data_IF_125087072244
#
_entry.id   IF_125087072244
#
_cell.length_a   1.000
_cell.length_b   1.000
_cell.length_c   1.000
_cell.angle_alpha   90.00
_cell.angle_beta   90.00
_cell.angle_gamma   90.00
#
_symmetry.space_group_name_H-M   'P 1'
#
loop_
_entity.id
_entity.type
_entity.pdbx_description
1 polymer ?
#
# COMPACT_ATOMS: atom_id res chain seq x y z
N UNK A 1 -15.96 -7.54 -10.93
CA UNK A 1 -14.86 -7.37 -9.92
C UNK A 1 -15.40 -7.42 -8.44
N UNK A 2 -14.94 -8.56 -7.85
CA UNK A 2 -14.85 -9.09 -6.56
C UNK A 2 -15.10 -8.03 -5.36
N UNK A 3 -15.74 -7.64 -5.00
CA UNK A 3 -16.30 -6.26 -4.00
C UNK A 3 -15.92 -7.15 -2.16
N UNK A 4 -15.37 -6.96 -1.54
CA UNK A 4 -14.65 -7.48 -0.03
C UNK A 4 -15.15 -6.83 0.84
N UNK A 5 -15.98 -7.38 2.19
CA UNK A 5 -16.33 -6.47 3.28
C UNK A 5 -14.96 -5.97 3.71
N UNK A 6 -15.25 -4.84 4.76
CA UNK A 6 -14.07 -4.65 5.29
C UNK A 6 -13.93 -5.54 6.58
N UNK A 7 -14.32 -6.39 7.08
CA UNK A 7 -14.01 -7.82 7.93
C UNK A 7 -12.76 -8.85 6.96
N UNK A 8 -13.21 -8.81 5.86
CA UNK A 8 -12.16 -9.45 5.12
C UNK A 8 -11.09 -8.90 4.41
N UNK A 9 -11.31 -7.86 4.62
CA UNK A 9 -9.74 -7.05 4.43
C UNK A 9 -9.00 -7.02 5.42
N UNK A 10 -10.01 -6.49 6.50
CA UNK A 10 -8.92 -6.72 8.01
C UNK A 10 -8.50 -8.24 8.48
N UNK A 11 -9.01 -9.35 8.05
CA UNK A 11 -8.78 -10.58 8.12
C UNK A 11 -7.61 -11.27 7.04
N UNK A 12 -7.80 -10.29 5.37
CA UNK A 12 -6.48 -10.64 4.88
C UNK A 12 -5.37 -9.75 5.13
N UNK A 13 -5.59 -9.04 5.61
CA UNK A 13 -4.64 -7.81 6.14
C UNK A 13 -3.55 -8.60 7.27
N UNK A 14 -4.32 -8.79 8.39
CA UNK A 14 -3.72 -9.63 9.92
C UNK A 14 -3.16 -11.15 9.00
N UNK A 15 -3.55 -11.95 8.39
CA UNK A 15 -3.03 -13.35 7.52
C UNK A 15 -2.12 -13.05 7.40
N UNK A 16 -1.58 -11.77 6.66
CA UNK A 16 -0.65 -11.36 5.83
C UNK A 16 0.60 -10.83 6.45
N UNK A 17 0.14 -10.23 7.48
CA UNK A 17 1.35 -9.47 8.24
C UNK A 17 1.47 -10.25 9.52
N UNK A 18 0.93 -11.07 9.54
CA UNK A 18 1.13 -12.39 10.69
C UNK A 18 1.06 -11.67 12.35
N UNK A 19 0.16 -11.08 12.22
CA UNK A 19 -0.24 -11.01 13.70
C UNK A 19 -0.64 -12.20 14.27
N UNK A 20 -0.12 -12.22 15.17
CA UNK A 20 -0.52 -13.93 15.49
C UNK A 20 -1.09 -14.00 17.19
N UNK A 21 -1.19 -12.76 17.53
CA UNK A 21 -1.18 -12.99 19.33
C UNK A 21 -2.77 -11.84 19.42
N UNK A 22 -3.65 -11.52 19.80
CA UNK A 22 -5.01 -11.00 19.85
C UNK A 22 -4.89 -9.53 20.49
N UNK A 23 -3.42 -8.88 20.98
CA UNK A 23 -3.25 -8.00 20.97
C UNK A 23 -2.52 -7.84 19.92
N UNK A 24 -1.98 -7.63 19.31
CA UNK A 24 -0.96 -7.64 17.59
C UNK A 24 -2.32 -7.35 16.64
N UNK A 25 -3.01 -7.96 16.84
CA UNK A 25 -4.48 -7.92 16.28
C UNK A 25 -5.19 -6.93 16.43
N UNK A 26 -5.57 -6.68 17.46
CA UNK A 26 -6.35 -5.73 17.37
C UNK A 26 -5.46 -3.88 17.87
N UNK A 27 -4.26 -3.94 17.97
CA UNK A 27 -3.46 -3.22 17.01
C UNK A 27 -3.23 -2.76 15.63
N UNK A 28 -3.37 -3.86 15.19
CA UNK A 28 -3.70 -3.55 13.76
C UNK A 28 -4.85 -3.17 12.67
N UNK A 29 -6.19 -3.48 13.80
CA UNK A 29 -7.31 -3.23 13.10
C UNK A 29 -7.55 -1.95 13.67
N UNK A 30 -6.70 -1.45 15.16
CA UNK A 30 -7.13 0.02 15.16
C UNK A 30 -6.04 0.95 14.63
N UNK A 31 -5.25 0.66 13.20
CA UNK A 31 -4.21 1.53 12.24
C UNK A 31 -5.07 1.44 11.37
N UNK A 32 -5.70 0.23 10.91
CA UNK A 32 -6.47 0.16 9.76
C UNK A 32 -7.77 1.53 9.69
N UNK A 33 -8.13 1.39 10.98
CA UNK A 33 -9.71 2.47 11.25
C UNK A 33 -8.97 3.67 11.32
N UNK A 34 -7.51 3.80 11.81
CA UNK A 34 -6.99 5.52 11.72
C UNK A 34 -7.12 5.86 10.46
N UNK A 35 -6.37 4.92 9.61
CA UNK A 35 -6.10 5.43 8.18
C UNK A 35 -7.44 5.66 7.27
N UNK A 36 -8.19 4.99 7.71
CA UNK A 36 -9.61 4.81 7.18
C UNK A 36 -10.42 7.18 7.25
N UNK A 37 -10.02 6.68 9.00
CA UNK A 37 -10.88 7.95 9.69
C UNK A 37 -9.78 9.30 9.19
N UNK A 38 -8.46 9.11 8.69
CA UNK A 38 -7.81 10.12 8.70
C UNK A 38 -8.44 10.13 6.86
N UNK A 39 -7.95 9.64 6.23
CA UNK A 39 -8.92 9.62 5.22
C UNK A 39 -10.55 10.25 4.80
N UNK A 40 -10.84 9.83 5.66
CA UNK A 40 -12.42 10.75 5.75
C UNK A 40 -12.38 12.30 5.92
N UNK A 41 -11.54 12.25 6.93
CA UNK A 41 -11.29 13.44 7.69
C UNK A 41 -10.39 14.84 7.03
N UNK A 42 -9.88 13.94 6.32
CA UNK A 42 -9.21 15.13 4.68
C UNK A 42 -10.17 15.32 4.10
N UNK A 43 -10.89 16.50 4.33
CA UNK A 43 -11.52 16.96 3.27
C UNK A 43 -11.31 16.78 1.58
N UNK A 44 -12.22 16.23 0.77
CA UNK A 44 -12.22 16.47 -0.02
C UNK A 44 -12.62 17.60 -1.02
N UNK A 45 -11.41 18.62 -1.22
CA UNK A 45 -12.12 19.94 -1.72
C UNK A 45 -11.66 19.84 -3.09
N UNK A 46 -13.00 19.56 -4.24
CA UNK A 46 -12.74 19.01 -5.39
C UNK A 46 -12.37 20.62 -6.42
N UNK A 47 -12.78 21.83 -5.58
CA UNK A 47 -12.08 23.27 -5.98
C UNK A 47 -10.95 23.53 -5.14
N UNK A 48 -10.46 22.74 -4.77
CA UNK A 48 -8.54 22.99 -4.61
C UNK A 48 -7.46 23.47 -5.29
N UNK A 49 -6.70 23.86 -5.36
CA UNK A 49 -5.48 24.06 -6.21
C UNK A 49 -4.79 22.40 -6.73
N UNK A 50 -5.28 22.01 -5.47
CA UNK A 50 -4.53 20.01 -5.68
C UNK A 50 -5.67 18.91 -6.16
N UNK A 51 -5.45 19.56 -7.60
CA UNK A 51 -6.38 18.43 -7.83
C UNK A 51 -6.09 17.04 -7.45
N UNK A 52 -5.11 16.36 -7.30
CA UNK A 52 -4.44 15.59 -6.95
C UNK A 52 -4.62 14.67 -5.60
N UNK A 53 -5.62 15.58 -4.70
CA UNK A 53 -6.10 15.13 -3.23
C UNK A 53 -7.60 15.32 -3.28
N UNK A 54 -7.88 15.43 -4.69
CA UNK A 54 -9.70 15.72 -4.85
C UNK A 54 -9.64 14.21 -4.93
N UNK A 55 -9.34 13.30 -4.65
CA UNK A 55 -9.98 11.75 -4.43
C UNK A 55 -9.46 11.07 -3.14
N UNK A 56 -10.36 10.07 -2.48
CA UNK A 56 -10.00 9.37 -1.45
C UNK A 56 -9.06 8.16 -1.60
N UNK A 57 -7.82 7.76 -0.69
CA UNK A 57 -6.66 7.00 -1.14
C UNK A 57 -7.16 5.71 -0.99
N UNK A 58 -8.29 5.63 -0.02
CA UNK A 58 -9.26 3.82 0.30
C UNK A 58 -10.47 3.53 -0.38
N UNK A 59 -11.13 4.83 -0.97
CA UNK A 59 -12.32 4.89 -1.63
C UNK A 59 -12.56 5.35 -2.98
N UNK A 60 -13.53 4.92 -3.99
CA UNK A 60 -14.13 5.00 -4.70
C UNK A 60 -15.02 5.70 -5.32
N UNK A 61 -14.95 6.37 -5.35
CA UNK A 61 -16.35 8.01 -5.19
C UNK A 61 -16.73 8.39 -4.18
N UNK A 62 -17.36 8.46 -3.36
CA UNK A 62 -17.70 9.39 -2.04
C UNK A 62 -17.79 7.95 -1.04
N UNK A 63 -17.17 8.59 0.37
CA UNK A 63 -16.62 8.03 1.42
C UNK A 63 -18.01 7.94 1.65
N UNK A 64 -18.53 6.34 2.34
CA UNK A 64 -19.54 6.21 2.77
C UNK A 64 -19.65 6.76 4.11
N UNK A 65 -20.35 7.19 4.66
CA UNK A 65 -20.94 7.67 5.78
C UNK A 65 -21.12 7.16 7.02
N UNK A 66 -21.04 7.40 8.37
CA UNK A 66 -20.69 6.72 9.46
C UNK A 66 -22.03 5.96 9.33
N UNK A 67 -22.03 4.46 9.13
CA UNK A 67 -23.03 3.19 8.98
C UNK A 67 -23.54 2.64 8.30
N UNK A 68 -23.26 2.54 7.20
CA UNK A 68 -22.84 2.05 5.78
C UNK A 68 -22.34 0.56 5.92
N UNK A 69 -22.10 -0.50 5.50
CA UNK A 69 -21.82 -1.43 4.89
C UNK A 69 -20.31 -0.82 3.81
N UNK A 70 -19.39 -0.76 3.93
CA UNK A 70 -18.07 -0.83 3.34
C UNK A 70 -17.92 -1.72 2.53
N UNK A 71 -18.09 -1.60 1.40
CA UNK A 71 -17.30 -2.50 0.35
C UNK A 71 -15.87 -1.99 -0.29
N UNK A 72 -14.94 -2.64 -0.47
CA UNK A 72 -13.40 -2.36 -0.75
C UNK A 72 -13.60 -3.28 -2.34
N UNK A 73 -12.95 -2.79 -3.08
CA UNK A 73 -12.08 -3.50 -4.39
C UNK A 73 -10.70 -4.05 -3.93
N UNK A 74 -10.66 -5.15 -4.70
CA UNK A 74 -8.89 -6.04 -4.10
C UNK A 74 -8.14 -4.38 -4.35
N UNK A 75 -7.75 -3.30 -5.16
CA UNK A 75 -6.95 -2.37 -5.35
C UNK A 75 -7.31 -1.69 -3.56
N UNK A 76 -8.01 -0.95 -3.62
CA UNK A 76 -8.18 -0.24 -1.98
C UNK A 76 -8.03 -1.17 -0.77
N UNK A 77 -8.11 -2.67 -0.92
CA UNK A 77 -7.34 -3.57 -0.43
C UNK A 77 -5.70 -3.42 0.00
N UNK A 78 -5.54 -3.33 -1.17
CA UNK A 78 -4.00 -2.86 -1.51
C UNK A 78 -3.66 -2.32 -0.77
N UNK A 79 -4.54 -0.76 -1.20
CA UNK A 79 -3.64 0.44 -0.60
C UNK A 79 -4.00 0.29 1.08
N UNK A 80 -4.59 0.06 1.43
CA UNK A 80 -4.71 0.05 3.05
C UNK A 80 -3.13 -0.79 3.34
N UNK A 81 -2.76 -1.88 2.40
CA UNK A 81 -1.86 -2.79 3.19
C UNK A 81 -0.67 -1.82 2.99
N UNK A 82 -0.46 -1.06 1.75
CA UNK A 82 0.77 -0.21 1.78
C UNK A 82 0.46 1.43 2.43
N UNK A 83 -0.47 1.64 2.85
CA UNK A 83 -0.87 3.09 4.33
C UNK A 83 -0.48 1.76 5.17
N UNK A 84 -0.35 0.83 5.80
CA UNK A 84 0.10 -0.07 6.70
C UNK A 84 1.71 0.19 6.97
N UNK A 85 1.61 -0.57 5.94
CA UNK A 85 3.63 -0.74 5.73
C UNK A 85 4.36 0.84 5.89
N UNK A 86 3.68 1.74 5.24
CA UNK A 86 4.64 2.91 5.51
C UNK A 86 4.34 3.46 6.93
N UNK A 87 3.25 3.42 7.70
CA UNK A 87 3.03 3.60 9.56
C UNK A 87 4.17 2.40 10.20
N UNK A 88 4.38 1.55 9.38
CA UNK A 88 5.67 0.47 10.15
C UNK A 88 6.97 1.27 9.90
N UNK A 89 7.17 1.85 8.70
CA UNK A 89 7.92 2.57 8.73
C UNK A 89 8.37 4.08 9.15
N UNK A 90 7.21 3.68 10.14
CA UNK A 90 6.93 5.40 11.03
C UNK A 90 6.83 6.70 10.20
N UNK A 91 6.61 6.54 9.14
CA UNK A 91 5.47 7.60 8.19
C UNK A 91 4.64 7.96 9.16
N UNK A 92 4.36 9.89 8.98
CA UNK A 92 3.47 10.45 9.85
C UNK A 92 1.86 9.57 9.06
N UNK A 93 0.60 9.76 9.55
CA UNK A 93 -0.40 9.07 9.52
C UNK A 93 -1.10 9.96 8.25
N UNK A 94 -0.76 11.27 8.69
CA UNK A 94 -1.49 12.02 7.55
C UNK A 94 -0.63 12.14 6.34
N UNK A 95 0.46 11.87 6.07
CA UNK A 95 2.00 11.85 5.19
C UNK A 95 1.00 10.55 4.24
N UNK A 96 1.10 9.71 4.81
CA UNK A 96 0.86 8.39 4.71
C UNK A 96 -0.71 8.83 3.54
N UNK A 97 -1.82 9.13 4.05
CA UNK A 97 -2.64 9.47 3.34
C UNK A 97 -2.79 9.97 2.19
N UNK A 98 -2.01 11.45 2.16
CA UNK A 98 -1.81 12.53 1.47
C UNK A 98 -1.39 11.68 0.21
N UNK A 99 -0.33 11.16 0.23
CA UNK A 99 0.42 9.98 -0.75
C UNK A 99 0.03 9.23 -1.36
N UNK A 100 -0.50 8.59 -0.65
CA UNK A 100 -1.72 7.25 -1.41
C UNK A 100 -2.52 8.65 -2.12
N UNK A 101 -3.16 9.53 -1.44
CA UNK A 101 -4.76 9.89 -2.76
C UNK A 101 -3.95 10.81 -3.83
N UNK A 102 -2.32 11.11 -3.80
CA UNK A 102 -1.64 12.01 -4.65
C UNK A 102 -0.92 11.41 -6.15
N UNK A 103 -0.42 9.48 -5.42
CA UNK A 103 -0.20 8.38 -6.35
C UNK A 103 -1.32 7.19 -6.36
N UNK A 104 -2.21 7.91 -6.43
CA UNK A 104 -3.52 6.71 -6.47
C UNK A 104 -3.90 6.42 -7.76
N UNK A 105 -3.90 7.20 -9.23
CA UNK A 105 -3.89 6.67 -10.27
C UNK A 105 -3.11 5.96 -11.08
N UNK A 106 -1.61 6.08 -10.30
CA UNK A 106 -0.27 5.60 -10.77
C UNK A 106 -0.31 4.47 -9.85
N UNK A 107 -0.63 4.21 -8.60
CA UNK A 107 -0.68 2.87 -7.67
C UNK A 107 -2.11 2.27 -8.34
N UNK A 108 -2.90 2.46 -9.06
CA UNK A 108 -4.04 1.79 -9.38
C UNK A 108 -4.04 1.32 -10.80
N UNK A 109 -3.28 2.11 -11.60
CA UNK A 109 -2.95 1.52 -12.85
C UNK A 109 -1.74 0.04 -12.73
N UNK A 110 -0.56 0.53 -11.40
CA UNK A 110 0.37 -0.24 -11.21
C UNK A 110 -0.30 -1.70 -11.04
N UNK A 111 -1.24 -1.88 -9.21
CA UNK A 111 -1.64 -2.68 -9.27
C UNK A 111 -2.18 -3.79 -10.35
N UNK A 112 -3.08 -2.79 -11.26
CA UNK A 112 -3.66 -3.98 -12.58
C UNK A 112 -2.66 -4.34 -13.23
N UNK A 113 -1.57 -3.58 -13.34
CA UNK A 113 -0.56 -4.27 -14.60
C UNK A 113 0.23 -5.62 -13.68
N UNK A 114 0.56 -5.41 -12.64
CA UNK A 114 0.69 -6.27 -11.64
C UNK A 114 -0.16 -7.46 -11.59
N UNK A 115 -1.15 -7.28 -11.81
CA UNK A 115 -2.39 -8.55 -11.73
C UNK A 115 -2.70 -9.26 -12.65
N UNK A 116 -2.37 -8.61 -14.10
CA UNK A 116 -2.12 -8.95 -15.27
C UNK A 116 -1.14 -10.07 -15.22
N UNK A 117 -0.14 -10.55 -14.26
CA UNK A 117 1.22 -10.90 -14.58
C UNK A 117 0.63 -12.33 -14.09
N UNK A 118 1.21 -13.39 -14.65
CA UNK A 118 1.10 -15.12 -14.12
C UNK A 118 1.78 -15.12 -12.76
N UNK A 119 1.51 -15.56 -11.48
CA UNK A 119 2.37 -15.56 -10.48
C UNK A 119 2.96 -16.76 -10.53
N UNK A 120 3.04 -17.66 -11.41
CA UNK A 120 3.16 -18.82 -11.22
C UNK A 120 5.22 -18.61 -11.79
N UNK A 121 5.08 -17.38 -12.86
CA UNK A 121 6.07 -17.34 -13.73
C UNK A 121 7.11 -16.18 -13.03
N UNK A 122 6.05 -15.68 -12.38
CA UNK A 122 6.71 -14.91 -11.66
C UNK A 122 7.36 -14.87 -10.63
N UNK A 123 6.76 -15.74 -10.06
CA UNK A 123 7.40 -16.33 -8.24
C UNK A 123 8.16 -17.61 -8.42
N UNK A 124 8.39 -17.82 -9.53
CA UNK A 124 9.50 -19.32 -10.55
C UNK A 124 10.95 -19.02 -9.48
N UNK A 125 11.20 -20.08 -8.61
CA UNK A 125 12.95 -20.29 -7.96
C UNK A 125 13.55 -20.42 -8.83
N UNK A 126 13.45 -20.78 -9.61
CA UNK A 126 14.95 -20.70 -10.97
C UNK A 126 15.37 -19.90 -11.50
N UNK A 127 14.14 -19.28 -12.13
CA UNK A 127 14.35 -17.76 -13.15
C UNK A 127 14.37 -16.69 -11.94
N UNK A 128 14.29 -16.60 -10.89
CA UNK A 128 14.61 -15.73 -9.93
C UNK A 128 16.65 -16.01 -9.38
N UNK A 129 17.00 -17.59 -9.48
CA UNK A 129 18.19 -17.47 -9.19
C UNK A 129 19.22 -17.17 -10.54
N UNK A 130 18.42 -17.28 -11.84
CA UNK A 130 18.98 -17.21 -12.51
C UNK A 130 19.57 -15.65 -13.08
N UNK A 131 18.62 -15.18 -12.95
CA UNK A 131 18.38 -13.54 -12.68
C UNK A 131 19.19 -12.90 -11.49
N UNK A 132 19.62 -13.55 -10.37
CA UNK A 132 20.58 -13.03 -9.29
C UNK A 132 21.78 -12.69 -9.29
N UNK A 133 22.43 -11.41 -9.28
CA UNK A 133 23.75 -11.35 -9.85
C UNK A 133 24.41 -10.91 -8.56
N UNK A 134 25.58 -10.99 -8.29
CA UNK A 134 26.56 -10.69 -6.98
C UNK A 134 26.19 -9.04 -6.98
N UNK A 135 25.84 -8.79 -5.74
CA UNK A 135 25.90 -7.12 -5.23
C UNK A 135 24.74 -6.55 -5.73
N UNK A 136 23.55 -7.59 -6.33
CA UNK A 136 22.21 -7.05 -6.71
C UNK A 136 21.79 -7.49 -5.51
N UNK A 137 20.41 -6.82 -4.80
CA UNK A 137 19.54 -7.38 -3.79
C UNK A 137 18.78 -8.73 -4.43
N UNK A 138 18.46 -10.32 -3.34
CA UNK A 138 17.78 -11.21 -3.60
C UNK A 138 16.44 -10.79 -3.67
N UNK A 139 15.93 -9.83 -4.79
CA UNK A 139 14.28 -9.81 -4.54
C UNK A 139 13.49 -11.31 -5.69
N UNK A 140 12.35 -11.64 -4.35
CA UNK A 140 11.77 -12.76 -4.27
C UNK A 140 10.74 -12.71 -5.81
N UNK A 141 11.01 -11.68 -6.83
CA UNK A 141 10.21 -11.75 -7.91
C UNK A 141 10.99 -11.14 -9.05
N UNK A 142 10.83 -11.93 -10.34
CA UNK A 142 11.09 -11.27 -11.99
C UNK A 142 10.96 -9.59 -12.19
N UNK A 143 9.74 -9.35 -11.71
CA UNK A 143 9.08 -7.70 -12.42
C UNK A 143 8.86 -6.98 -11.25
N UNK A 144 9.80 -6.94 -10.05
CA UNK A 144 9.64 -6.12 -9.34
C UNK A 144 8.85 -4.57 -9.03
N UNK A 145 8.28 -4.16 -8.61
CA UNK A 145 7.94 -2.52 -8.53
C UNK A 145 7.92 -2.07 -7.03
N UNK A 146 8.39 -1.55 -7.36
CA UNK A 146 8.89 -0.81 -5.60
C UNK A 146 8.21 0.97 -5.74
N UNK A 147 7.16 1.08 -4.40
CA UNK A 147 7.40 2.34 -3.89
C UNK A 147 8.40 2.65 -3.05
N UNK A 148 8.82 4.21 -3.86
CA UNK A 148 10.19 4.89 -2.98
C UNK A 148 9.35 6.05 -2.32
N UNK A 149 9.60 6.00 -1.28
CA UNK A 149 9.43 7.18 -0.25
C UNK A 149 10.84 7.74 0.53
N UNK A 150 11.01 8.97 -0.22
CA UNK A 150 12.35 9.88 0.70
C UNK A 150 11.94 11.13 0.92
N UNK A 151 13.23 11.36 2.11
CA UNK A 151 13.47 13.40 2.68
C UNK A 151 14.44 13.10 2.74
N UNK A 152 14.55 14.41 2.21
CA UNK A 152 15.76 15.26 2.15
C UNK A 152 15.84 16.09 3.13
N UNK A 153 14.84 16.03 4.05
CA UNK A 153 14.77 16.77 5.66
C UNK A 153 15.39 16.63 6.60
N UNK A 154 16.48 17.84 6.69
CA UNK A 154 17.33 18.02 7.55
C UNK A 154 16.82 19.05 8.56
N UNK A 155 15.85 19.61 8.00
CA UNK A 155 15.57 20.74 8.69
C UNK A 155 13.39 21.04 8.89
N UNK A 156 12.78 21.92 9.55
CA UNK A 156 11.38 22.38 9.02
C UNK A 156 11.43 22.80 8.03
N UNK A 157 12.05 23.50 7.18
CA UNK A 157 12.44 24.39 6.29
C UNK A 157 12.86 23.66 4.79
N UNK A 158 13.35 22.11 5.26
CA UNK A 158 13.24 21.74 3.82
C UNK A 158 11.76 21.14 3.45
N UNK A 159 12.04 20.50 1.85
CA UNK A 159 10.80 20.21 0.88
C UNK A 159 10.31 18.56 1.85
N UNK A 160 8.98 18.95 1.80
CA UNK A 160 8.47 17.52 2.08
C UNK A 160 8.34 16.49 1.62
N UNK A 161 8.72 15.04 2.50
CA UNK A 161 8.92 13.86 2.28
C UNK A 161 8.15 13.69 0.38
N UNK A 162 8.94 12.42 -0.44
CA UNK A 162 7.94 12.67 -1.85
C UNK A 162 7.78 11.23 -2.07
N UNK A 163 7.27 10.62 -2.87
CA UNK A 163 6.65 9.30 -2.98
C UNK A 163 6.74 8.66 -4.66
N UNK A 164 7.48 8.12 -4.85
CA UNK A 164 7.42 7.99 -6.71
C UNK A 164 7.10 5.93 -6.80
N UNK A 165 6.78 5.57 -7.50
CA UNK A 165 6.85 4.71 -8.19
C UNK A 165 7.63 3.88 -9.37
N UNK A 166 8.18 2.89 -9.04
CA UNK A 166 9.57 2.61 -10.11
C UNK A 166 9.25 1.03 -9.96
N UNK A 167 9.70 0.66 -11.62
CA UNK A 167 9.50 -0.03 -12.42
C UNK A 167 10.94 -0.94 -12.59
N UNK A 168 11.79 -0.31 -12.50
CA UNK A 168 13.25 -0.83 -12.34
C UNK A 168 13.85 -0.59 -11.25
N UNK A 169 14.33 -1.55 -10.64
CA UNK A 169 15.31 -1.70 -9.33
C UNK A 169 16.26 -0.41 -9.82
N UNK A 170 17.20 -0.28 -10.34
CA UNK A 170 18.38 0.48 -10.76
C UNK A 170 17.87 1.82 -10.51
N UNK A 171 16.81 2.41 -11.03
CA UNK A 171 16.52 3.84 -10.93
C UNK A 171 15.97 4.16 -9.67
N UNK A 172 15.30 3.12 -8.72
CA UNK A 172 14.61 3.09 -7.49
C UNK A 172 16.12 3.14 -6.78
N UNK A 173 17.24 2.67 -7.34
CA UNK A 173 18.70 2.34 -6.13
C UNK A 173 19.07 3.69 -6.41
N UNK A 174 19.11 4.24 -7.76
CA UNK A 174 20.24 5.40 -8.10
C UNK A 174 19.60 6.64 -7.18
N UNK A 175 18.27 6.71 -7.21
CA UNK A 175 17.52 7.47 -7.03
C UNK A 175 17.70 7.37 -5.07
N UNK A 176 17.35 6.49 -4.99
CA UNK A 176 17.48 6.68 -3.30
C UNK A 176 19.10 7.26 -3.01
N UNK A 177 20.44 7.12 -3.68
CA UNK A 177 21.30 7.19 -3.30
C UNK A 177 21.61 8.80 -3.73
N UNK A 178 20.96 9.40 -4.69
CA UNK A 178 20.82 10.50 -5.16
C UNK A 178 21.90 11.70 -4.09
N UNK A 179 20.92 11.85 -3.22
CA UNK A 179 21.73 12.45 -2.07
C UNK A 179 22.65 12.10 -0.26
N UNK A 180 22.97 12.06 -0.04
CA UNK A 180 23.78 11.95 1.01
C UNK A 180 22.98 12.40 2.01
N UNK A 181 22.97 11.00 3.48
CA UNK A 181 22.07 11.61 4.11
C UNK A 181 20.28 11.52 4.44
N UNK A 182 19.99 11.27 2.98
CA UNK A 182 18.71 11.08 2.63
C UNK A 182 18.09 9.52 3.20
N UNK A 183 16.62 10.02 3.93
CA UNK A 183 16.30 8.62 4.46
C UNK A 183 15.15 8.22 3.48
N UNK A 184 15.11 6.76 3.08
CA UNK A 184 14.62 5.64 2.19
C UNK A 184 14.06 5.01 2.61
N UNK A 185 12.43 5.03 2.66
CA UNK A 185 11.75 3.31 2.25
C UNK A 185 11.26 3.03 0.99
N UNK A 186 11.49 1.84 0.97
CA UNK A 186 11.11 0.85 0.10
C UNK A 186 10.06 0.05 0.56
N UNK A 187 9.26 0.16 -0.38
CA UNK A 187 8.15 -0.90 -0.59
C UNK A 187 7.91 -1.23 -1.87
N UNK A 188 8.36 -3.41 -1.97
CA UNK A 188 8.17 -3.68 -2.66
C UNK A 188 6.59 -3.97 -3.46
N UNK A 189 5.92 -3.83 -3.95
CA UNK A 189 4.64 -4.34 -4.52
C UNK A 189 3.75 -5.29 -5.24
N UNK A 190 4.97 -5.80 -6.08
CA UNK A 190 4.50 -6.76 -7.06
C UNK A 190 4.14 -7.73 -5.96
N UNK A 191 5.42 -8.55 -4.78
CA UNK A 191 5.13 -9.66 -3.89
C UNK A 191 3.81 -8.80 -3.13
N UNK A 192 3.85 -7.98 -2.78
CA UNK A 192 2.67 -7.56 -1.42
C UNK A 192 1.02 -7.48 -2.13
N UNK A 193 1.01 -7.31 -3.68
CA UNK A 193 -0.29 -7.23 -4.03
C UNK A 193 -0.72 -8.96 -4.39
N UNK A 194 0.10 -9.85 -5.01
CA UNK A 194 -0.30 -11.42 -5.23
C UNK A 194 -0.74 -12.05 -3.82
N UNK A 195 0.37 -11.57 -2.84
CA UNK A 195 0.28 -12.43 -1.32
C UNK A 195 -1.31 -11.53 -0.70
N UNK A 196 -1.41 -10.41 -0.80
CA UNK A 196 -2.46 -9.90 -0.31
C UNK A 196 -3.76 -10.33 -0.98
N UNK A 197 -3.79 -10.54 -2.21
CA UNK A 197 -4.53 -11.33 -3.18
C UNK A 197 -5.40 -12.85 -2.61
N UNK A 198 -4.22 -13.42 -2.74
CA UNK A 198 -4.52 -14.93 -1.95
C UNK A 198 -5.02 -14.94 -0.74
N UNK A 199 -4.71 -13.94 0.33
CA UNK A 199 -5.37 -13.78 1.33
C UNK A 199 -6.90 -13.61 1.37
N UNK A 200 -6.97 -12.26 0.47
CA UNK A 200 -8.46 -12.20 0.14
C UNK A 200 -9.14 -12.83 -0.72
N UNK A 201 -8.99 -13.86 -1.51
CA UNK A 201 -9.16 -15.13 -1.86
C UNK A 201 -10.16 -16.24 -1.10
N UNK A 202 -8.97 -16.67 0.17
CA UNK A 202 -9.20 -17.06 1.35
C UNK A 202 -10.23 -16.70 2.32
N UNK A 203 -10.45 -14.99 2.60
CA UNK A 203 -11.07 -14.30 3.39
C UNK A 203 -12.48 -14.99 3.57
N UNK A 204 -13.20 -15.38 4.26
CA UNK A 204 -15.01 -15.67 4.64
C UNK A 204 -15.69 -14.37 4.97
N UNK A 205 -16.87 -13.49 4.26
CA UNK A 205 -17.06 -12.47 5.05
C UNK A 205 -18.18 -13.37 6.32
N UNK A 206 -17.84 -12.84 7.64
CA UNK A 206 -18.55 -13.01 8.60
C UNK A 206 -19.76 -11.93 8.66
N UNK A 207 -21.14 -12.62 9.05
CA UNK A 207 -22.12 -12.11 9.59
C UNK A 207 -21.68 -11.33 10.68
N UNK A 208 -21.85 -9.77 10.81
CA UNK A 208 -21.88 -8.78 11.87
C UNK A 208 -22.83 -9.04 13.25
N UNK A 209 -22.80 -9.84 13.93
CA UNK A 209 -22.95 -10.30 14.84
C UNK A 209 -23.58 -9.35 15.91
N UNK A 210 -24.92 -8.60 16.09
CA UNK A 210 -25.16 -8.45 17.98
C UNK A 210 -25.58 -9.60 18.56
N UNK A 211 -24.04 -9.99 19.81
CA UNK A 211 -24.18 -11.07 20.58
C UNK A 211 -24.63 -10.38 21.47
#
# INVERSE_FOLDING_TARGET
>A
MSAYKRNQVEDAIVARLGANDPKSEANLLTRVKRLLDTDRALDVRPQSDKAELANYAFFTGDAPGKGGEIQFSEYESFALLIGLQMLDHKWPQKFVVESLRRIRPALERQHKKIMRLDPAKLFDPDQIRLQARPGNPALPTKLPVFLLIWSDQRSAEDPAPTVEIFEDYHKAFNRGLEKPGRSTTWLELTKSAHALSEQLAKARPRKRGRS
#
